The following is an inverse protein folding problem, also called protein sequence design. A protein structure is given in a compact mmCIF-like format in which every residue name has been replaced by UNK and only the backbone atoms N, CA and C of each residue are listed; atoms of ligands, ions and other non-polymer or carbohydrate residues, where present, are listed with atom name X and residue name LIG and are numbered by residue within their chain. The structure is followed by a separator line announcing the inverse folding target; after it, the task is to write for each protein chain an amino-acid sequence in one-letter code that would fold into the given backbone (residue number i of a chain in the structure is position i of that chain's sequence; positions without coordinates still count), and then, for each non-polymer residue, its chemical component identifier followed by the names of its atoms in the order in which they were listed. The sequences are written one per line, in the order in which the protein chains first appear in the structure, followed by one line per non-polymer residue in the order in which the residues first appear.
data_IF_726206624933
#
_entry.id   IF_726206624933
#
_cell.length_a   1.000
_cell.length_b   1.000
_cell.length_c   1.000
_cell.angle_alpha   90.00
_cell.angle_beta   90.00
_cell.angle_gamma   90.00
#
_symmetry.space_group_name_H-M   'P 1'
#
loop_
_entity.id
_entity.type
_entity.pdbx_description
1 polymer ?
#
# COMPACT_ATOMS: atom_id res chain seq x y z
N UNK A 1 -29.83 19.19 -31.32
CA UNK A 1 -28.91 18.36 -31.68
C UNK A 1 -27.88 19.60 -31.75
N UNK A 2 -27.03 19.06 -31.03
CA UNK A 2 -25.61 20.09 -31.11
C UNK A 2 -24.35 18.55 -30.48
N UNK A 3 -23.27 18.39 -31.12
CA UNK A 3 -22.89 17.67 -31.06
C UNK A 3 -21.48 18.07 -30.52
N UNK A 4 -20.97 17.26 -29.30
CA UNK A 4 -20.05 17.22 -28.67
C UNK A 4 -18.46 16.62 -29.08
N UNK A 5 -17.74 17.70 -29.37
CA UNK A 5 -16.62 17.15 -30.53
C UNK A 5 -15.56 16.75 -28.98
N UNK A 6 -15.23 15.48 -29.07
CA UNK A 6 -14.23 14.52 -28.18
C UNK A 6 -12.99 14.65 -28.76
N UNK A 7 -12.44 15.73 -28.30
CA UNK A 7 -10.56 15.64 -28.60
C UNK A 7 -10.03 14.67 -27.95
N UNK A 8 -9.76 13.72 -28.23
CA UNK A 8 -9.17 12.96 -27.65
C UNK A 8 -7.27 12.47 -28.17
N UNK A 9 -6.77 12.73 -27.28
CA UNK A 9 -5.22 12.74 -27.25
C UNK A 9 -4.71 11.44 -27.10
N UNK A 10 -4.10 11.05 -27.75
CA UNK A 10 -3.35 9.85 -27.70
C UNK A 10 -1.99 10.30 -27.23
N UNK A 11 -1.69 9.63 -25.77
CA UNK A 11 -0.07 9.71 -25.78
C UNK A 11 1.27 8.82 -26.97
N UNK A 12 1.69 10.14 -27.90
CA UNK A 12 2.27 9.72 -29.04
C UNK A 12 3.96 9.66 -28.12
N UNK A 13 4.61 8.62 -27.32
CA UNK A 13 5.62 7.99 -26.93
C UNK A 13 6.89 8.43 -27.83
N UNK A 14 7.60 9.59 -27.03
CA UNK A 14 8.89 9.89 -27.40
C UNK A 14 9.99 10.06 -26.81
N UNK A 15 10.74 8.45 -27.24
CA UNK A 15 12.05 8.09 -26.69
C UNK A 15 13.15 9.12 -27.41
N UNK A 16 13.57 9.64 -25.97
CA UNK A 16 15.02 10.42 -25.93
C UNK A 16 16.42 9.87 -25.70
N UNK A 17 16.75 9.15 -26.56
CA UNK A 17 18.21 8.85 -26.10
C UNK A 17 18.59 10.36 -26.08
N UNK A 18 19.89 10.51 -24.65
CA UNK A 18 20.80 10.75 -24.89
C UNK A 18 21.92 10.76 -23.79
N UNK A 19 23.43 10.65 -23.99
CA UNK A 19 23.90 9.95 -23.06
C UNK A 19 25.13 11.25 -23.66
N UNK A 20 25.70 11.68 -22.09
CA UNK A 20 26.92 12.58 -22.29
C UNK A 20 27.35 13.80 -21.93
N UNK A 21 27.75 14.40 -20.91
CA UNK A 21 28.85 15.17 -20.11
C UNK A 21 27.72 16.35 -19.88
N UNK A 22 27.89 16.12 -18.29
CA UNK A 22 27.93 16.95 -17.23
C UNK A 22 27.88 18.24 -17.59
N UNK A 23 26.54 18.44 -17.12
CA UNK A 23 26.35 19.74 -16.45
C UNK A 23 25.35 19.97 -15.05
N UNK A 24 26.36 20.20 -14.54
CA UNK A 24 25.42 20.43 -13.00
C UNK A 24 24.07 21.40 -12.64
N UNK A 25 23.56 21.52 -13.35
CA UNK A 25 22.27 22.11 -13.51
C UNK A 25 21.64 22.26 -11.65
N UNK A 26 22.52 23.44 -11.20
CA UNK A 26 21.80 23.42 -10.14
C UNK A 26 20.49 24.22 -10.05
N UNK A 27 19.57 23.35 -9.77
CA UNK A 27 18.38 23.72 -9.07
C UNK A 27 18.46 24.72 -7.86
N UNK A 28 18.22 25.98 -8.20
CA UNK A 28 18.03 27.11 -7.65
C UNK A 28 16.97 26.89 -6.48
N UNK A 29 16.89 26.12 -5.77
CA UNK A 29 15.62 25.84 -4.55
C UNK A 29 16.00 27.55 -4.01
N UNK A 30 15.02 27.96 -3.87
CA UNK A 30 14.77 29.75 -3.44
C UNK A 30 15.19 29.01 -1.67
N UNK A 31 15.58 29.01 -0.82
CA UNK A 31 15.90 29.45 0.43
C UNK A 31 14.85 30.72 0.90
N UNK A 32 13.74 30.15 1.31
CA UNK A 32 12.55 30.73 1.66
C UNK A 32 12.66 31.47 3.14
N UNK A 33 13.83 31.34 3.50
CA UNK A 33 14.44 31.38 5.53
C UNK A 33 14.95 32.78 5.17
N UNK A 34 14.47 33.76 5.94
CA UNK A 34 15.55 35.47 5.73
C UNK A 34 16.63 35.10 6.00
N UNK A 35 17.32 33.53 7.06
CA UNK A 35 18.70 33.26 7.50
C UNK A 35 19.35 32.25 6.94
N UNK A 36 19.36 32.02 5.19
CA UNK A 36 19.70 30.84 4.72
C UNK A 36 19.61 29.60 5.37
N UNK A 37 19.26 29.53 6.41
CA UNK A 37 19.07 27.79 7.09
C UNK A 37 18.77 27.07 6.05
N UNK A 38 19.97 25.76 5.89
CA UNK A 38 20.02 24.57 4.99
C UNK A 38 18.37 24.24 5.07
N UNK A 39 17.96 24.06 4.15
CA UNK A 39 17.14 23.14 3.71
C UNK A 39 17.11 21.84 3.25
N UNK A 40 16.39 20.51 3.94
CA UNK A 40 16.93 19.31 3.11
C UNK A 40 16.39 19.41 1.31
N UNK A 41 16.83 18.81 0.73
CA UNK A 41 16.07 18.49 -0.42
C UNK A 41 14.29 17.15 0.28
N UNK A 42 13.49 17.75 -0.69
CA UNK A 42 11.99 17.13 -0.17
C UNK A 42 11.86 16.09 -1.42
N UNK A 43 11.39 15.30 -0.93
CA UNK A 43 10.39 14.31 -2.53
C UNK A 43 9.07 14.79 -2.60
N UNK A 44 8.94 16.40 -2.52
CA UNK A 44 7.18 16.50 -2.82
C UNK A 44 7.45 17.44 -3.89
N UNK A 45 6.38 16.44 -4.79
CA UNK A 45 5.81 17.12 -6.58
C UNK A 45 4.73 18.07 -6.44
N UNK A 46 5.07 18.68 -6.92
CA UNK A 46 3.38 19.79 -6.85
C UNK A 46 3.54 19.26 -8.35
N UNK A 47 1.74 19.26 -8.62
CA UNK A 47 1.40 19.06 -9.83
C UNK A 47 0.45 20.29 -10.42
N UNK A 48 0.12 21.47 -9.26
CA UNK A 48 -0.72 22.56 -9.72
C UNK A 48 -0.77 23.20 -8.33
N UNK A 49 -1.27 24.74 -9.32
CA UNK A 49 -1.89 25.38 -7.97
C UNK A 49 -3.70 25.74 -8.17
N UNK A 50 -3.88 25.58 -6.26
CA UNK A 50 -5.75 26.18 -7.07
C UNK A 50 -5.59 27.66 -6.49
N UNK A 51 -6.50 28.72 -7.37
CA UNK A 51 -6.30 29.74 -7.26
C UNK A 51 -7.20 30.45 -6.45
N UNK A 52 -8.73 30.10 -6.06
CA UNK A 52 -10.14 30.25 -5.09
C UNK A 52 -9.63 31.39 -4.12
N UNK A 53 -8.52 30.89 -3.49
CA UNK A 53 -8.44 32.00 -2.21
C UNK A 53 -6.65 32.45 -2.26
N UNK A 54 -6.13 32.87 -3.10
CA UNK A 54 -4.99 33.05 -3.58
C UNK A 54 -4.14 31.89 -3.93
N UNK A 55 -2.32 31.95 -4.03
CA UNK A 55 -2.00 30.97 -4.86
C UNK A 55 -1.71 29.47 -3.81
N UNK A 56 -2.72 28.37 -3.68
CA UNK A 56 -2.24 27.30 -3.14
C UNK A 56 -1.89 26.39 -3.46
N UNK A 57 -0.58 25.77 -3.34
CA UNK A 57 -0.42 24.60 -3.82
C UNK A 57 -0.44 23.33 -4.09
N UNK A 58 -0.60 22.19 -4.34
CA UNK A 58 -1.29 21.24 -4.48
C UNK A 58 -0.22 20.10 -5.22
N UNK A 59 -0.20 19.37 -3.87
CA UNK A 59 0.37 18.30 -3.79
C UNK A 59 0.32 17.17 -4.57
N UNK A 60 1.22 16.49 -5.37
CA UNK A 60 1.01 15.18 -5.85
C UNK A 60 0.30 13.79 -4.80
N UNK A 61 -0.26 12.89 -5.12
CA UNK A 61 -1.04 12.39 -3.97
C UNK A 61 -0.67 11.14 -4.74
N UNK A 62 0.08 9.85 -3.78
CA UNK A 62 0.30 8.74 -4.31
C UNK A 62 -0.78 7.61 -4.12
N UNK A 63 -2.10 7.99 -3.97
CA UNK A 63 -3.03 7.25 -3.57
C UNK A 63 -3.81 7.09 -5.31
N UNK A 64 -3.86 5.49 -5.11
CA UNK A 64 -4.77 4.98 -6.33
C UNK A 64 -6.23 5.22 -6.10
N UNK A 65 -6.98 5.92 -6.69
CA UNK A 65 -8.41 6.24 -6.63
C UNK A 65 -9.16 5.65 -7.50
N UNK A 66 -10.06 4.59 -6.89
CA UNK A 66 -10.67 3.94 -7.95
C UNK A 66 -12.04 4.68 -7.91
N UNK A 67 -12.54 5.54 -7.46
CA UNK A 67 -13.49 6.48 -7.91
C UNK A 67 -14.07 7.19 -6.39
N UNK A 68 -14.99 8.20 -6.69
CA UNK A 68 -15.56 9.17 -5.68
C UNK A 68 -16.85 8.78 -5.43
N UNK A 69 -17.26 9.39 -3.93
CA UNK A 69 -18.69 8.81 -3.71
C UNK A 69 -18.98 9.90 -3.09
N UNK A 70 -20.06 10.72 -3.19
CA UNK A 70 -21.06 11.94 -2.78
C UNK A 70 -20.51 13.22 -3.58
N UNK A 71 -19.78 13.99 -2.33
CA UNK A 71 -19.28 15.24 -3.19
C UNK A 71 -17.61 15.19 -3.12
N UNK A 72 -17.75 14.45 -3.70
CA UNK A 72 -16.06 13.82 -3.84
C UNK A 72 -14.74 13.51 -3.26
N UNK A 73 -15.82 12.62 -2.36
CA UNK A 73 -14.80 12.11 -1.34
C UNK A 73 -14.03 10.65 -2.03
N UNK A 74 -12.51 10.89 -2.13
CA UNK A 74 -11.98 9.42 -3.26
C UNK A 74 -12.57 8.27 -2.01
N UNK A 75 -12.90 7.16 -2.80
CA UNK A 75 -12.44 6.10 -2.36
C UNK A 75 -10.67 5.48 -3.16
N UNK A 76 -9.94 4.81 -2.25
CA UNK A 76 -8.93 3.97 -2.28
C UNK A 76 -9.15 2.69 -2.81
N UNK A 77 -8.36 2.42 -4.09
CA UNK A 77 -8.44 0.99 -4.58
C UNK A 77 -8.28 0.16 -3.76
N UNK A 78 -8.99 -0.94 -3.52
CA UNK A 78 -8.56 -2.71 -2.85
C UNK A 78 -7.93 -3.62 -3.66
N UNK A 79 -7.24 -4.42 -3.42
CA UNK A 79 -6.61 -5.40 -3.83
C UNK A 79 -7.53 -6.50 -3.48
N UNK A 80 -8.41 -6.65 -2.80
CA UNK A 80 -9.93 -7.98 -2.16
C UNK A 80 -10.02 -8.69 -3.78
N UNK A 81 -10.29 -9.70 -4.03
CA UNK A 81 -10.51 -9.92 -4.79
C UNK A 81 -12.16 -11.13 -4.23
N UNK A 82 -13.03 -10.69 -5.35
CA UNK A 82 -14.44 -11.09 -5.15
C UNK A 82 -14.58 -12.62 -5.10
N UNK A 83 -15.49 -13.51 -5.27
CA UNK A 83 -15.48 -14.77 -5.10
C UNK A 83 -17.06 -14.97 -6.16
N UNK A 84 -18.08 -14.61 -5.40
CA UNK A 84 -19.16 -14.08 -5.56
C UNK A 84 -20.04 -13.20 -4.41
N UNK A 85 -21.23 -13.18 -4.82
CA UNK A 85 -21.87 -12.16 -3.93
C UNK A 85 -23.38 -12.90 -3.52
N UNK A 86 -23.88 -12.55 -2.45
CA UNK A 86 -25.00 -12.80 -2.30
C UNK A 86 -26.60 -11.85 -2.55
N UNK A 87 -27.29 -12.83 -2.78
CA UNK A 87 -28.47 -12.20 -3.33
C UNK A 87 -28.52 -10.60 -1.78
N UNK A 88 -28.93 -9.44 -2.29
CA UNK A 88 -28.22 -8.76 -1.05
C UNK A 88 -27.30 -7.80 -1.28
N UNK A 89 -25.98 -7.82 -1.97
CA UNK A 89 -25.12 -6.66 -2.47
C UNK A 89 -24.19 -7.23 -1.40
N UNK A 90 -23.79 -8.40 -0.59
CA UNK A 90 -22.77 -8.74 0.22
C UNK A 90 -21.66 -9.47 -0.72
N UNK A 91 -20.59 -9.00 -0.97
CA UNK A 91 -19.70 -10.02 -1.72
C UNK A 91 -18.89 -10.40 -0.67
N UNK A 92 -18.39 -12.11 -1.11
CA UNK A 92 -17.99 -13.06 -0.58
C UNK A 92 -16.64 -12.76 -0.73
N UNK A 93 -15.48 -12.61 -0.57
CA UNK A 93 -14.09 -12.67 -0.53
C UNK A 93 -13.77 -14.16 -0.51
N UNK A 94 -12.54 -13.90 -1.77
CA UNK A 94 -11.52 -15.26 -1.80
C UNK A 94 -10.52 -15.10 -0.33
N UNK A 95 -10.60 -16.15 0.07
CA UNK A 95 -9.32 -16.47 1.64
C UNK A 95 -8.95 -17.24 1.01
N UNK A 96 -7.68 -17.60 1.43
CA UNK A 96 -6.65 -18.28 1.68
C UNK A 96 -7.18 -19.37 3.22
N UNK A 97 -7.83 -19.42 3.99
CA UNK A 97 -8.06 -20.04 5.05
C UNK A 97 -8.86 -21.38 4.62
N UNK A 98 -8.53 -22.62 4.77
CA UNK A 98 -8.96 -23.99 4.33
C UNK A 98 -9.72 -24.35 5.85
N UNK A 99 -10.93 -24.73 6.11
CA UNK A 99 -11.35 -25.54 7.25
C UNK A 99 -11.53 -26.98 6.47
N UNK A 100 -11.24 -27.44 7.06
CA UNK A 100 -10.95 -29.45 6.89
C UNK A 100 -12.05 -29.97 7.45
N UNK A 101 -12.66 -30.24 6.26
CA UNK A 101 -13.86 -31.12 6.07
C UNK A 101 -13.81 -32.37 6.81
N UNK A 102 -15.41 -32.74 7.39
CA UNK A 102 -15.62 -33.57 8.20
C UNK A 102 -14.86 -33.56 9.97
N UNK A 103 -14.35 -32.24 9.97
CA UNK A 103 -13.75 -32.05 11.46
C UNK A 103 -13.99 -31.16 11.96
N UNK A 104 -15.55 -31.04 12.44
CA UNK A 104 -15.54 -29.89 13.65
C UNK A 104 -15.98 -30.71 14.91
N UNK A 105 -15.33 -29.25 15.78
CA UNK A 105 -16.01 -29.90 17.43
C UNK A 105 -17.45 -29.54 17.33
N UNK A 106 -18.03 -30.15 18.72
CA UNK A 106 -18.97 -29.90 19.34
C UNK A 106 -19.17 -29.15 19.63
N UNK A 107 -20.45 -28.59 18.54
CA UNK A 107 -21.36 -27.39 18.66
C UNK A 107 -20.74 -26.79 17.11
N UNK A 108 -20.41 -27.35 16.59
CA UNK A 108 -20.68 -26.64 14.64
C UNK A 108 -19.05 -25.90 14.64
N UNK A 109 -18.28 -26.11 15.36
CA UNK A 109 -16.57 -24.95 15.35
C UNK A 109 -16.24 -25.72 14.58
N UNK A 110 -15.64 -25.13 12.79
CA UNK A 110 -14.85 -25.53 11.73
C UNK A 110 -13.57 -25.62 12.43
N UNK A 111 -12.79 -26.71 12.22
CA UNK A 111 -11.50 -26.86 12.00
C UNK A 111 -10.73 -26.54 11.12
N UNK A 112 -9.69 -25.10 11.43
CA UNK A 112 -8.86 -25.06 10.52
C UNK A 112 -7.64 -25.67 9.82
N UNK A 113 -7.08 -26.05 9.05
CA UNK A 113 -5.73 -26.48 8.36
C UNK A 113 -4.72 -25.27 8.85
N UNK A 114 -3.83 -25.88 9.75
CA UNK A 114 -2.43 -24.94 10.43
C UNK A 114 -1.28 -25.43 10.03
N UNK A 115 -0.80 -24.28 9.32
CA UNK A 115 0.61 -24.55 8.37
C UNK A 115 1.25 -25.66 8.80
N UNK A 116 2.12 -26.50 8.07
CA UNK A 116 2.81 -27.57 8.60
C UNK A 116 3.80 -27.85 9.57
N UNK A 117 4.59 -26.71 9.60
CA UNK A 117 5.67 -25.87 10.56
C UNK A 117 5.57 -26.39 11.69
N UNK A 118 4.04 -26.37 12.00
CA UNK A 118 3.30 -26.84 13.48
C UNK A 118 3.71 -27.99 13.58
N UNK A 119 3.56 -28.95 12.64
CA UNK A 119 3.54 -30.51 13.08
C UNK A 119 4.86 -30.61 14.03
N UNK A 120 6.08 -30.24 13.52
CA UNK A 120 7.64 -30.63 14.50
C UNK A 120 7.84 -29.33 15.33
N UNK A 121 6.68 -28.57 16.29
CA UNK A 121 6.84 -27.83 17.38
C UNK A 121 6.47 -28.99 18.23
N UNK A 122 7.28 -28.89 19.45
CA UNK A 122 7.73 -28.87 20.51
C UNK A 122 5.97 -29.21 21.36
N UNK A 123 5.42 -29.69 21.78
CA UNK A 123 3.77 -29.98 22.06
C UNK A 123 3.84 -29.94 23.84
N UNK A 124 3.07 -29.33 24.30
CA UNK A 124 2.35 -29.34 25.92
C UNK A 124 1.22 -30.14 25.73
N UNK A 125 0.49 -31.21 27.08
CA UNK A 125 0.05 -31.67 27.25
C UNK A 125 -1.39 -31.22 26.52
N UNK A 126 -2.24 -32.21 25.93
CA UNK A 126 -3.39 -31.60 25.02
C UNK A 126 -2.73 -31.11 23.13
N UNK A 127 -1.73 -31.50 22.92
CA UNK A 127 -1.02 -31.33 21.36
C UNK A 127 -1.00 -30.05 21.33
N UNK A 128 -0.54 -28.79 22.20
CA UNK A 128 -0.48 -27.83 21.76
C UNK A 128 0.72 -27.23 21.52
N UNK A 129 1.30 -26.80 20.44
CA UNK A 129 2.29 -26.63 20.13
C UNK A 129 2.61 -25.26 20.79
N UNK A 130 4.11 -25.57 21.25
CA UNK A 130 5.21 -24.01 21.33
C UNK A 130 6.40 -24.08 20.65
N UNK A 131 7.16 -22.98 20.61
CA UNK A 131 7.68 -22.21 19.93
C UNK A 131 9.11 -23.10 20.57
N UNK A 132 10.09 -22.94 20.16
CA UNK A 132 11.53 -23.66 20.67
C UNK A 132 12.00 -22.19 21.56
N UNK A 133 12.35 -22.01 22.94
CA UNK A 133 12.72 -20.68 23.16
C UNK A 133 14.48 -20.58 22.76
N UNK A 134 15.05 -21.77 22.07
CA UNK A 134 16.53 -21.66 21.11
C UNK A 134 16.29 -20.55 20.13
N UNK A 135 17.04 -19.34 20.83
CA UNK A 135 17.61 -17.84 20.43
C UNK A 135 18.65 -18.51 19.21
N UNK A 136 18.58 -18.61 18.03
CA UNK A 136 19.70 -18.92 17.19
C UNK A 136 20.89 -17.65 17.24
N UNK A 137 20.70 -16.52 17.75
CA UNK A 137 22.23 -16.00 18.14
C UNK A 137 21.43 -15.12 19.38
N UNK A 138 21.52 -15.35 20.63
CA UNK A 138 21.41 -14.60 21.86
C UNK A 138 22.18 -13.31 21.49
N UNK A 139 23.87 -13.35 21.55
CA UNK A 139 24.91 -12.32 21.62
C UNK A 139 24.08 -11.35 20.53
N UNK A 140 24.08 -11.48 19.23
CA UNK A 140 23.53 -10.02 18.55
C UNK A 140 22.17 -9.10 19.05
N UNK A 141 21.41 -10.27 19.10
CA UNK A 141 20.33 -9.22 20.41
C UNK A 141 20.30 -8.24 21.59
N UNK A 142 21.81 -8.86 22.41
CA UNK A 142 21.75 -8.25 23.45
C UNK A 142 22.54 -7.26 23.50
N UNK A 143 23.58 -7.12 22.37
CA UNK A 143 24.27 -5.95 21.63
C UNK A 143 23.51 -4.54 21.43
N UNK A 144 22.43 -4.47 21.61
CA UNK A 144 22.05 -3.13 21.64
C UNK A 144 21.37 -2.06 22.92
N UNK A 145 21.67 -3.00 24.05
CA UNK A 145 21.67 -2.44 25.71
C UNK A 145 23.00 -1.53 25.67
N UNK A 146 23.51 -0.43 25.51
CA UNK A 146 24.53 0.92 25.69
C UNK A 146 23.81 1.77 25.44
#
# INVERSE_FOLDING_TARGET
MSQEAAVNVDPKAAKAKAVTKGTIVKKQTPSLSIWERPVMPNEVEMVGTLQMAGERPVQASAMVVFGTILNGRPIQASDLKIYDALPGGSAIFVSDFHAVEGLDLPGGRPVMASPGGLMDASKLPGDRPIFSNEVDNAYELMGFID
#
